data_IF_132618178083
#
_entry.id   IF_132618178083
#
_cell.length_a   1.000
_cell.length_b   1.000
_cell.length_c   1.000
_cell.angle_alpha   90.00
_cell.angle_beta   90.00
_cell.angle_gamma   90.00
#
_symmetry.space_group_name_H-M   'P 1'
#
loop_
_entity.id
_entity.type
_entity.pdbx_description
1 polymer ?
#
# COMPACT_ATOMS: atom_id res chain seq x y z
N UNK A 1 -34.68 2.61 -17.66
CA UNK A 1 -33.86 3.48 -18.64
C UNK A 1 -32.44 4.10 -18.23
N UNK A 2 -33.76 5.19 -16.58
CA UNK A 2 -33.16 5.74 -15.96
C UNK A 2 -32.13 5.31 -15.24
N UNK A 3 -31.88 3.88 -14.67
CA UNK A 3 -30.90 3.63 -13.98
C UNK A 3 -29.54 3.54 -15.02
N UNK A 4 -29.72 3.23 -15.90
CA UNK A 4 -28.46 2.80 -16.77
C UNK A 4 -27.76 4.14 -17.10
N UNK A 5 -28.53 5.50 -17.46
CA UNK A 5 -28.19 6.65 -17.38
C UNK A 5 -27.17 7.23 -16.10
N UNK A 6 -27.65 7.28 -15.12
CA UNK A 6 -26.74 6.88 -14.01
C UNK A 6 -26.24 5.71 -13.21
N UNK A 7 -26.38 4.75 -13.93
CA UNK A 7 -24.77 4.06 -14.15
C UNK A 7 -23.65 4.53 -14.90
N UNK A 8 -23.68 4.78 -16.29
CA UNK A 8 -22.41 5.60 -17.11
C UNK A 8 -21.95 6.89 -16.44
N UNK A 9 -23.16 7.94 -15.64
CA UNK A 9 -22.78 9.09 -15.05
C UNK A 9 -21.65 8.99 -13.76
N UNK A 10 -21.79 7.66 -13.15
CA UNK A 10 -20.76 7.17 -12.18
C UNK A 10 -19.73 7.18 -12.20
N UNK A 11 -19.62 5.95 -13.51
CA UNK A 11 -18.39 5.34 -14.21
C UNK A 11 -18.08 6.58 -14.79
N UNK A 12 -18.58 7.25 -15.88
CA UNK A 12 -17.85 8.26 -16.56
C UNK A 12 -17.42 9.42 -15.44
N UNK A 13 -17.56 9.72 -14.23
CA UNK A 13 -16.80 10.55 -13.75
C UNK A 13 -15.51 10.25 -12.90
N UNK A 14 -14.92 8.90 -12.77
CA UNK A 14 -13.62 8.38 -12.65
C UNK A 14 -12.55 8.41 -13.67
N UNK A 15 -13.20 9.16 -14.99
CA UNK A 15 -12.50 9.70 -15.90
C UNK A 15 -11.80 10.68 -15.54
N UNK A 16 -12.18 11.63 -15.12
CA UNK A 16 -11.58 12.64 -14.51
C UNK A 16 -11.29 12.67 -12.54
N UNK A 17 -11.44 11.84 -12.26
CA UNK A 17 -10.84 12.29 -10.84
C UNK A 17 -9.35 11.24 -10.52
N UNK A 18 -8.49 12.22 -9.71
CA UNK A 18 -7.59 11.38 -9.43
C UNK A 18 -6.76 9.85 -9.15
N UNK A 19 -6.07 9.15 -9.59
CA UNK A 19 -5.95 8.25 -9.66
C UNK A 19 -5.25 7.79 -7.99
N UNK A 20 -5.98 6.80 -7.65
CA UNK A 20 -5.49 6.16 -6.45
C UNK A 20 -3.75 5.49 -6.50
N UNK A 21 -3.26 4.73 -7.38
CA UNK A 21 -2.55 3.94 -7.71
C UNK A 21 -1.22 4.83 -7.68
N UNK A 22 -0.07 4.23 -6.58
CA UNK A 22 1.05 4.95 -6.33
C UNK A 22 2.02 4.01 -7.26
N UNK A 23 2.66 4.98 -7.97
CA UNK A 23 3.76 4.52 -8.82
C UNK A 23 5.09 3.79 -8.14
N UNK A 24 5.56 2.63 -8.08
CA UNK A 24 6.72 2.00 -7.37
C UNK A 24 7.83 1.20 -8.34
N UNK A 25 8.77 1.65 -8.50
CA UNK A 25 9.86 1.29 -7.51
C UNK A 25 9.48 3.80 -6.38
N UNK A 26 9.04 4.45 -7.21
CA UNK A 26 9.42 6.08 -6.74
C UNK A 26 9.10 6.46 -5.68
N UNK A 27 7.99 5.83 -5.45
CA UNK A 27 6.84 6.01 -4.97
C UNK A 27 6.77 4.80 -3.67
N UNK A 28 7.42 4.85 -2.71
CA UNK A 28 7.46 3.85 -1.17
C UNK A 28 5.84 3.66 -0.51
N UNK A 29 5.17 2.93 -1.18
CA UNK A 29 4.03 2.19 0.22
C UNK A 29 4.23 2.66 1.94
N UNK A 30 3.37 3.73 2.52
CA UNK A 30 3.88 3.85 3.81
C UNK A 30 3.21 2.31 4.30
N UNK A 31 4.45 1.41 5.25
CA UNK A 31 3.80 0.48 5.98
C UNK A 31 3.61 1.15 7.45
N UNK A 32 2.74 0.15 7.88
CA UNK A 32 2.29 0.11 9.54
C UNK A 32 4.06 -0.51 10.26
N UNK A 33 3.91 0.34 11.91
CA UNK A 33 5.17 0.15 12.47
C UNK A 33 5.24 -1.63 12.95
N UNK A 34 3.69 -2.23 12.86
CA UNK A 34 3.71 -3.45 12.98
C UNK A 34 3.64 -4.55 11.97
N UNK A 35 4.24 -4.03 10.52
CA UNK A 35 3.90 -4.89 9.52
C UNK A 35 4.92 -6.12 9.44
N UNK A 36 4.21 -7.12 8.69
CA UNK A 36 4.85 -8.44 9.30
C UNK A 36 6.38 -8.70 7.66
N UNK A 37 7.30 -8.13 7.85
CA UNK A 37 7.85 -8.05 7.15
C UNK A 37 9.44 -9.31 6.66
N UNK A 38 10.42 -9.44 5.86
CA UNK A 38 11.52 -10.71 6.15
C UNK A 38 11.85 -10.91 7.61
N UNK A 39 11.68 -11.91 7.83
CA UNK A 39 12.07 -12.53 9.34
C UNK A 39 13.70 -12.26 9.14
N UNK A 40 14.40 -11.58 10.71
CA UNK A 40 15.37 -11.21 10.76
C UNK A 40 15.73 -11.58 12.49
N UNK A 41 17.06 -11.97 12.11
CA UNK A 41 18.04 -12.03 13.70
C UNK A 41 18.33 -11.25 14.16
N UNK A 42 18.07 -10.49 15.58
CA UNK A 42 18.27 -9.67 16.18
C UNK A 42 20.10 -9.96 16.81
N UNK A 43 20.57 -8.55 16.89
CA UNK A 43 21.91 -8.88 17.76
C UNK A 43 21.72 -7.91 18.98
N UNK A 44 22.36 -8.20 19.99
CA UNK A 44 22.17 -7.38 21.07
C UNK A 44 23.39 -5.73 20.91
N UNK A 45 23.31 -4.70 21.38
CA UNK A 45 24.57 -3.60 21.35
C UNK A 45 25.92 -4.28 21.46
N UNK A 46 25.84 -5.31 22.26
CA UNK A 46 27.43 -5.77 21.70
C UNK A 46 28.00 -6.71 21.06
N UNK A 47 26.91 -6.37 19.79
CA UNK A 47 26.64 -7.22 18.55
C UNK A 47 26.79 -8.65 18.31
N UNK A 48 26.41 -9.41 19.70
CA UNK A 48 26.69 -11.29 19.88
C UNK A 48 25.11 -11.09 19.45
N UNK A 49 24.98 -12.23 18.56
CA UNK A 49 23.43 -12.85 18.35
C UNK A 49 23.07 -13.00 19.34
N UNK A 50 21.09 -13.18 19.48
CA UNK A 50 20.42 -13.19 20.92
C UNK A 50 20.11 -14.39 20.58
N UNK A 51 19.94 -15.39 19.48
CA UNK A 51 19.94 -16.97 19.45
C UNK A 51 20.84 -17.66 20.26
N UNK A 52 19.73 -18.72 21.19
CA UNK A 52 20.39 -19.55 22.23
C UNK A 52 20.81 -20.80 21.56
#
# INVERSE_FOLDING_TARGET
MIGWLGALLRVGRKLVVKTETQLYPEVMPKLAPRSRGRIVLTRDPDGVERCV
#
